data_IF_889446576256
#
_entry.id   IF_889446576256
#
_cell.length_a   1.000
_cell.length_b   1.000
_cell.length_c   1.000
_cell.angle_alpha   90.00
_cell.angle_beta   90.00
_cell.angle_gamma   90.00
#
_symmetry.space_group_name_H-M   'P 1'
#
loop_
_entity.id
_entity.type
_entity.pdbx_description
1 polymer ?
#
# COMPACT_ATOMS: atom_id res chain seq x y z
N UNK A 1 -0.26 9.50 0.67
CA UNK A 1 0.96 8.57 -0.24
C UNK A 1 1.72 7.71 0.70
N UNK A 2 1.89 6.70 -0.13
CA UNK A 2 2.45 5.47 0.87
C UNK A 2 3.85 6.40 1.28
N UNK A 3 4.98 6.02 2.63
CA UNK A 3 6.51 6.32 3.15
C UNK A 3 7.16 4.92 2.22
N UNK A 4 6.67 3.52 2.45
CA UNK A 4 6.66 2.46 2.79
C UNK A 4 7.33 1.94 1.22
N UNK A 5 8.37 0.96 1.21
CA UNK A 5 8.45 0.90 -0.47
C UNK A 5 8.88 -0.79 -0.44
N UNK A 6 8.41 -0.50 -1.24
CA UNK A 6 8.50 -2.47 -1.56
C UNK A 6 10.12 -2.29 -2.47
N UNK A 7 10.24 -3.95 -2.61
CA UNK A 7 11.04 -4.14 -4.35
C UNK A 7 10.79 -5.95 -4.77
N UNK A 8 11.21 -5.56 -5.93
CA UNK A 8 11.13 -6.92 -6.87
C UNK A 8 12.58 -7.15 -6.72
N UNK A 9 12.27 -9.22 -6.75
CA UNK A 9 13.83 -9.76 -6.46
C UNK A 9 13.33 -11.47 -7.38
N UNK A 10 14.17 -11.49 -8.29
CA UNK A 10 14.37 -12.83 -9.28
C UNK A 10 14.22 -13.65 -8.38
N UNK A 11 13.47 -14.94 -8.93
CA UNK A 11 13.35 -15.98 -7.70
C UNK A 11 14.35 -17.22 -7.94
N UNK A 12 14.67 -17.18 -8.90
CA UNK A 12 16.11 -18.04 -10.19
C UNK A 12 16.51 -17.57 -11.23
N UNK A 13 17.70 -17.93 -11.85
CA UNK A 13 18.15 -17.77 -13.02
C UNK A 13 17.52 -17.81 -14.30
N UNK A 14 15.99 -19.25 -14.18
CA UNK A 14 15.18 -18.92 -15.21
C UNK A 14 14.25 -17.96 -15.55
N UNK A 15 14.28 -17.30 -16.74
CA UNK A 15 12.86 -15.95 -17.06
C UNK A 15 11.97 -16.34 -16.63
N UNK A 16 11.90 -18.04 -16.98
CA UNK A 16 10.15 -18.18 -16.62
C UNK A 16 9.52 -18.38 -15.58
N UNK A 17 10.38 -18.45 -14.49
CA UNK A 17 10.06 -18.71 -13.10
C UNK A 17 9.01 -17.54 -12.27
N UNK A 18 8.23 -17.33 -11.56
CA UNK A 18 7.48 -16.17 -11.11
C UNK A 18 8.19 -15.36 -10.04
N UNK A 19 8.41 -14.16 -10.63
CA UNK A 19 9.26 -13.08 -9.31
C UNK A 19 8.67 -13.09 -8.22
N UNK A 20 9.41 -12.60 -7.22
CA UNK A 20 9.29 -12.34 -5.73
C UNK A 20 8.74 -11.03 -5.23
N UNK A 21 7.41 -10.85 -5.45
CA UNK A 21 6.84 -9.75 -4.84
C UNK A 21 7.00 -9.00 -3.53
N UNK A 22 8.13 -8.20 -2.96
CA UNK A 22 7.88 -7.70 -1.78
C UNK A 22 7.53 -6.00 -1.25
N UNK A 23 5.90 -6.14 -1.32
CA UNK A 23 5.39 -4.99 -0.91
C UNK A 23 5.73 -4.07 -0.13
N UNK A 24 6.20 -4.89 0.83
CA UNK A 24 6.89 -3.78 2.23
C UNK A 24 5.37 -3.10 2.84
N UNK A 25 4.13 -3.43 2.79
CA UNK A 25 3.24 -2.41 3.48
C UNK A 25 2.98 -2.44 4.76
N UNK A 26 2.83 -1.39 5.17
CA UNK A 26 3.19 -0.95 6.65
C UNK A 26 4.63 -0.74 7.31
N UNK A 27 6.00 -0.99 6.71
CA UNK A 27 6.92 -1.01 6.64
C UNK A 27 6.93 0.43 7.38
N UNK A 28 6.60 1.54 7.42
CA UNK A 28 6.83 3.25 7.64
C UNK A 28 5.31 2.82 8.41
N UNK A 29 5.70 3.47 9.98
CA UNK A 29 4.41 2.98 10.79
C UNK A 29 3.39 4.31 10.54
N UNK A 30 3.95 5.34 10.18
CA UNK A 30 3.11 6.46 9.64
C UNK A 30 1.98 6.37 8.20
N UNK A 31 1.96 5.17 7.55
CA UNK A 31 1.50 4.66 6.78
C UNK A 31 0.36 4.05 7.03
N UNK A 32 0.34 3.19 8.65
CA UNK A 32 -0.62 2.94 9.29
C UNK A 32 -1.72 3.70 9.62
N UNK A 33 -0.68 4.58 10.64
CA UNK A 33 -1.55 5.66 11.06
C UNK A 33 -2.43 6.65 10.07
N UNK A 34 -1.87 6.93 9.10
CA UNK A 34 -2.73 7.27 8.01
C UNK A 34 -4.13 6.53 8.06
N UNK A 35 -4.35 5.64 8.00
CA UNK A 35 -5.17 4.51 7.66
C UNK A 35 -6.38 4.47 8.60
N UNK A 36 -5.42 4.47 9.79
CA UNK A 36 -6.41 4.88 11.68
C UNK A 36 -7.11 5.70 11.33
N UNK A 37 -6.65 7.01 10.87
CA UNK A 37 -7.33 8.20 10.92
C UNK A 37 -7.89 8.63 9.83
N UNK A 38 -7.86 8.28 8.55
CA UNK A 38 -9.00 7.75 7.56
C UNK A 38 -10.02 7.01 7.47
N UNK A 39 -9.90 5.74 8.85
CA UNK A 39 -10.94 4.95 9.24
C UNK A 39 -11.82 5.59 10.11
N UNK A 40 -11.59 5.99 11.35
CA UNK A 40 -12.04 7.18 12.28
C UNK A 40 -13.02 8.36 11.49
N UNK A 41 -12.51 9.18 10.44
CA UNK A 41 -13.09 9.81 9.62
C UNK A 41 -14.14 9.03 8.80
N UNK A 42 -13.91 7.97 8.40
CA UNK A 42 -15.26 7.57 7.82
C UNK A 42 -16.34 7.15 8.83
N UNK A 43 -16.15 6.77 9.87
CA UNK A 43 -16.66 6.25 11.15
C UNK A 43 -17.70 7.37 11.38
N UNK A 44 -16.72 9.08 11.52
CA UNK A 44 -17.65 9.84 11.80
C UNK A 44 -18.62 10.15 10.62
N UNK A 45 -18.44 10.30 9.44
CA UNK A 45 -19.11 10.14 8.30
C UNK A 45 -20.21 9.60 8.31
N UNK A 46 -20.16 8.49 8.79
CA UNK A 46 -21.32 7.88 8.81
C UNK A 46 -21.89 8.09 9.78
N UNK A 47 -21.97 8.73 10.13
CA UNK A 47 -22.67 9.44 11.50
C UNK A 47 -23.23 10.85 11.27
N UNK A 48 -23.27 11.59 9.82
CA UNK A 48 -24.10 12.34 9.57
C UNK A 48 -25.43 12.46 9.12
N UNK A 49 -26.06 13.22 8.96
CA UNK A 49 -27.55 12.90 8.93
C UNK A 49 -27.95 12.45 7.82
N UNK A 50 -27.60 12.75 6.79
CA UNK A 50 -27.53 11.96 4.65
C UNK A 50 -27.32 10.56 5.27
N UNK A 51 -26.45 10.38 6.41
CA UNK A 51 -25.87 8.78 5.69
C UNK A 51 -26.79 7.95 7.18
N UNK A 52 -27.28 8.76 8.28
CA UNK A 52 -28.15 7.90 9.27
C UNK A 52 -29.82 7.60 8.86
N UNK A 53 -29.80 9.06 8.05
CA UNK A 53 -31.19 8.50 7.32
C UNK A 53 -31.42 7.36 6.13
N UNK A 54 -30.29 6.69 5.93
CA UNK A 54 -30.39 5.85 5.11
C UNK A 54 -30.00 4.10 5.91
N UNK A 55 -29.57 4.40 7.08
CA UNK A 55 -29.14 3.42 8.31
C UNK A 55 -27.87 2.90 7.91
N UNK A 56 -26.86 4.05 7.59
CA UNK A 56 -25.73 3.10 7.55
C UNK A 56 -24.82 2.84 8.23
N UNK A 57 -24.62 1.74 8.68
CA UNK A 57 -23.95 1.06 9.65
C UNK A 57 -22.20 0.66 9.19
N UNK A 58 -21.39 0.35 10.55
CA UNK A 58 -20.39 -0.33 10.43
C UNK A 58 -20.37 -1.72 10.38
N UNK A 59 -19.75 -2.62 9.94
CA UNK A 59 -20.30 -3.69 10.14
C UNK A 59 -18.94 -4.50 10.46
N UNK A 60 -19.13 -4.34 12.54
CA UNK A 60 -18.33 -4.98 13.17
C UNK A 60 -18.50 -6.51 13.02
N UNK A 61 -19.48 -7.15 13.07
CA UNK A 61 -19.64 -8.56 13.14
C UNK A 61 -19.29 -9.35 11.69
N UNK A 62 -18.63 -8.80 10.65
CA UNK A 62 -17.85 -9.29 9.65
C UNK A 62 -16.18 -9.84 10.29
N UNK A 63 -15.97 -9.03 10.82
CA UNK A 63 -14.40 -9.10 11.78
C UNK A 63 -14.99 -11.00 12.76
N UNK A 64 -14.12 -12.05 12.48
CA UNK A 64 -14.58 -13.11 14.03
C UNK A 64 -13.52 -12.32 15.22
N UNK A 65 -14.04 -12.27 16.23
CA UNK A 65 -13.77 -11.82 17.46
C UNK A 65 -12.52 -12.20 17.89
N UNK A 66 -12.29 -13.73 17.13
CA UNK A 66 -10.64 -14.53 17.58
C UNK A 66 -9.59 -13.67 16.62
N UNK A 67 -10.13 -12.43 15.75
CA UNK A 67 -8.89 -11.73 14.91
C UNK A 67 -8.55 -10.94 15.56
N UNK A 68 -9.42 -9.98 15.92
CA UNK A 68 -8.96 -8.61 16.58
C UNK A 68 -10.03 -8.47 17.64
N UNK A 69 -9.26 -7.97 19.21
CA UNK A 69 -9.94 -8.54 20.32
C UNK A 69 -11.33 -6.97 20.21
N UNK A 70 -12.55 -6.95 21.20
CA UNK A 70 -13.27 -6.08 21.01
C UNK A 70 -13.52 -4.55 21.09
N UNK A 71 -12.20 -4.93 22.21
CA UNK A 71 -11.99 -3.17 22.40
C UNK A 71 -11.83 -1.95 21.41
N UNK A 72 -12.73 -1.04 20.65
CA UNK A 72 -13.00 -0.16 20.29
C UNK A 72 -11.69 1.14 20.28
N UNK A 73 -10.72 0.70 19.29
CA UNK A 73 -9.49 1.71 19.71
C UNK A 73 -8.22 2.03 18.32
N UNK A 74 -7.48 2.60 18.76
CA UNK A 74 -6.42 2.28 17.71
C UNK A 74 -5.92 1.09 17.00
N UNK A 75 -5.48 0.45 18.20
CA UNK A 75 -5.31 -0.96 17.99
C UNK A 75 -6.41 -1.81 17.49
N UNK A 76 -7.36 -2.10 17.72
CA UNK A 76 -8.38 -2.26 17.12
C UNK A 76 -8.58 -2.34 15.83
N UNK A 77 -8.30 -0.63 15.51
CA UNK A 77 -8.73 -0.54 14.21
C UNK A 77 -7.50 -0.70 13.49
N UNK A 78 -6.22 -0.46 13.92
CA UNK A 78 -4.75 -1.41 12.99
C UNK A 78 -5.31 -2.40 12.44
N UNK A 79 -5.79 -3.60 13.85
CA UNK A 79 -5.50 -4.91 13.43
C UNK A 79 -6.32 -5.25 12.36
N UNK A 80 -7.77 -4.40 12.26
CA UNK A 80 -8.47 -4.12 10.88
C UNK A 80 -7.93 -4.22 9.74
N UNK A 81 -7.05 -3.00 9.60
CA UNK A 81 -6.57 -2.48 8.63
C UNK A 81 -5.25 -3.47 8.63
N UNK A 82 -4.58 -4.33 9.13
CA UNK A 82 -3.59 -5.11 8.20
C UNK A 82 -4.56 -6.69 8.00
N UNK A 83 -5.78 -6.83 8.28
CA UNK A 83 -6.24 -8.45 8.27
C UNK A 83 -7.06 -7.83 6.79
N UNK A 84 -7.65 -6.73 6.30
CA UNK A 84 -8.59 -6.61 5.24
C UNK A 84 -8.44 -5.21 4.08
N UNK A 85 -6.55 -4.83 4.55
CA UNK A 85 -6.11 -4.14 3.76
C UNK A 85 -5.81 -4.98 2.01
N UNK A 86 -6.07 -4.38 1.07
CA UNK A 86 -5.37 -5.16 -0.08
C UNK A 86 -5.22 -4.18 -0.90
N UNK A 87 -4.16 -4.36 -1.76
CA UNK A 87 -3.60 -3.51 -3.24
C UNK A 87 -4.82 -3.61 -3.82
N UNK A 88 -4.73 -1.66 -4.35
CA UNK A 88 -5.95 -1.56 -5.51
C UNK A 88 -4.96 -1.51 -7.09
N UNK A 89 -3.88 -2.24 -7.00
CA UNK A 89 -3.07 -2.72 -8.18
C UNK A 89 -2.61 -1.71 -9.15
N UNK A 90 -1.88 -0.51 -8.22
CA UNK A 90 -1.09 0.47 -9.04
C UNK A 90 0.67 0.35 -8.57
N UNK A 91 1.21 -0.73 -8.44
CA UNK A 91 2.65 -1.09 -8.25
C UNK A 91 3.88 0.09 -9.37
N UNK A 92 4.26 0.90 -8.95
CA UNK A 92 4.76 2.03 -9.67
C UNK A 92 6.56 2.07 -9.32
N UNK A 93 7.66 2.64 -9.94
CA UNK A 93 8.54 3.10 -9.42
C UNK A 93 9.81 1.57 -9.56
N UNK A 94 9.71 0.81 -9.77
CA UNK A 94 10.49 -0.20 -10.09
C UNK A 94 11.91 -0.33 -10.98
N UNK A 95 11.35 0.72 -11.92
CA UNK A 95 12.78 0.97 -12.79
C UNK A 95 12.68 2.91 -12.13
N UNK A 96 12.33 3.58 -11.36
CA UNK A 96 12.40 4.76 -11.62
C UNK A 96 13.37 5.92 -12.22
N UNK A 97 12.61 6.72 -12.74
CA UNK A 97 13.51 8.01 -13.51
C UNK A 97 14.25 8.70 -12.56
N UNK A 98 15.26 9.44 -13.21
CA UNK A 98 15.76 10.41 -12.25
C UNK A 98 17.36 10.65 -12.69
N UNK A 99 17.69 11.68 -12.56
CA UNK A 99 19.12 11.87 -12.34
C UNK A 99 20.00 11.13 -12.41
N UNK A 100 21.29 10.80 -13.01
CA UNK A 100 22.47 10.47 -12.77
C UNK A 100 23.11 10.17 -11.29
N UNK A 101 22.50 11.41 -10.74
CA UNK A 101 23.05 11.72 -8.95
C UNK A 101 22.20 10.69 -7.70
N UNK A 102 20.71 10.57 -8.62
CA UNK A 102 20.35 9.86 -7.44
C UNK A 102 20.70 8.45 -7.65
N UNK A 103 20.60 7.31 -6.41
CA UNK A 103 21.36 5.96 -6.72
C UNK A 103 20.07 5.45 -6.82
N UNK A 104 18.79 5.89 -6.80
CA UNK A 104 17.92 4.85 -6.99
C UNK A 104 17.11 5.09 -8.45
N UNK A 105 17.82 5.58 -9.38
CA UNK A 105 17.48 5.94 -10.71
C UNK A 105 17.88 4.82 -12.01
N UNK A 106 16.68 4.38 -12.20
CA UNK A 106 17.83 3.40 -13.49
C UNK A 106 17.02 3.70 -14.55
N UNK A 107 16.51 5.00 -14.93
CA UNK A 107 16.31 5.77 -16.20
C UNK A 107 16.33 6.95 -16.00
N UNK A 108 16.83 7.90 -17.31
CA UNK A 108 16.90 9.21 -17.41
C UNK A 108 15.85 9.85 -17.61
N UNK A 109 15.72 10.78 -18.09
CA UNK A 109 14.26 11.79 -18.24
C UNK A 109 13.87 11.86 -19.50
N UNK A 110 14.30 10.79 -20.86
CA UNK A 110 13.93 10.23 -22.29
C UNK A 110 13.76 8.86 -21.79
N UNK A 111 14.05 8.05 -20.69
CA UNK A 111 13.59 6.69 -20.39
C UNK A 111 14.68 5.68 -20.70
N UNK A 112 16.20 6.53 -20.97
CA UNK A 112 17.33 5.79 -21.65
C UNK A 112 17.53 4.87 -20.34
N UNK A 113 17.95 3.83 -20.18
CA UNK A 113 18.54 3.49 -18.83
C UNK A 113 20.02 3.82 -18.41
N UNK A 114 21.04 4.35 -17.25
CA UNK A 114 21.88 4.69 -17.43
C UNK A 114 23.11 3.52 -17.49
N UNK A 115 24.11 3.70 -18.17
CA UNK A 115 24.94 2.84 -18.12
C UNK A 115 24.78 1.40 -19.46
N UNK A 116 23.68 1.89 -19.98
CA UNK A 116 23.68 0.67 -21.21
C UNK A 116 22.96 1.85 -22.83
N UNK A 117 23.78 1.25 -23.77
CA UNK A 117 23.28 2.47 -24.72
C UNK A 117 22.13 1.15 -25.57
N UNK A 118 21.71 1.91 -26.51
CA UNK A 118 20.09 1.38 -27.36
C UNK A 118 19.04 0.46 -26.60
N UNK A 119 19.16 0.90 -25.12
CA UNK A 119 18.45 0.30 -24.46
C UNK A 119 16.80 1.05 -23.37
N UNK A 120 15.78 0.95 -23.24
CA UNK A 120 14.50 1.90 -22.59
C UNK A 120 13.95 1.23 -22.16
N UNK A 121 12.78 1.71 -21.11
CA UNK A 121 12.00 1.03 -20.61
C UNK A 121 10.50 2.17 -20.96
N UNK A 122 9.75 1.68 -21.24
CA UNK A 122 8.57 2.79 -21.60
C UNK A 122 6.94 1.92 -21.20
#
# INVERSE_FOLDING_TARGET
RPQSRGYLSLNSKNPYDKIKIHPKYFSVRRDMDILIEGLKYCLKLAQTPALQQLNITFLYDAIPEATCGQEKGDSFYECLIRHFSQTIYHPVGTTAMGPKTDPMAVVDARLRVHGIEGLRVV
#
